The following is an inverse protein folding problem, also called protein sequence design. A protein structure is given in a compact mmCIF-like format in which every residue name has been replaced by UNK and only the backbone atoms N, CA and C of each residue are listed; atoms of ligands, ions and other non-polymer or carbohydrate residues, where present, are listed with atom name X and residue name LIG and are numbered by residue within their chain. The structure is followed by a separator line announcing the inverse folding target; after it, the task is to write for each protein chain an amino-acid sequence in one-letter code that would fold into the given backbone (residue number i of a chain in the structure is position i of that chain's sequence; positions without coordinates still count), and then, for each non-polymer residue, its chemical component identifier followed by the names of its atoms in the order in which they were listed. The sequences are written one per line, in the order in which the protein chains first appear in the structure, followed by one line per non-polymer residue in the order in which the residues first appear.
data_IF_359069937111
#
_entry.id   IF_359069937111
#
_cell.length_a   1.000
_cell.length_b   1.000
_cell.length_c   1.000
_cell.angle_alpha   90.00
_cell.angle_beta   90.00
_cell.angle_gamma   90.00
#
_symmetry.space_group_name_H-M   'P 1'
#
loop_
_entity.id
_entity.type
_entity.pdbx_description
1 polymer ?
#
# COMPACT_ATOMS: atom_id res chain seq x y z
N UNK A 1 -7.43 4.65 16.08
CA UNK A 1 -6.02 5.71 16.34
C UNK A 1 -4.71 5.38 16.96
N UNK A 2 -4.92 5.06 18.24
CA UNK A 2 -4.07 4.99 19.41
C UNK A 2 -2.65 4.02 18.99
N UNK A 3 -3.18 2.86 18.65
CA UNK A 3 -2.64 2.08 17.91
C UNK A 3 -1.56 2.01 16.84
N UNK A 4 -2.10 2.88 15.79
CA UNK A 4 -1.59 3.39 14.93
C UNK A 4 -0.44 4.56 15.21
N UNK A 5 -0.79 5.14 16.14
CA UNK A 5 0.04 6.41 16.28
C UNK A 5 1.07 5.78 17.09
N UNK A 6 1.10 4.98 18.28
CA UNK A 6 1.97 4.03 18.63
C UNK A 6 2.82 3.57 17.76
N UNK A 7 2.02 2.37 16.87
CA UNK A 7 2.71 1.74 15.88
C UNK A 7 4.31 2.70 15.09
N UNK A 8 3.34 3.93 14.21
CA UNK A 8 4.30 4.92 13.74
C UNK A 8 4.98 5.29 15.22
N UNK A 9 5.65 5.34 15.96
CA UNK A 9 6.07 6.17 16.89
C UNK A 9 7.23 5.26 17.26
N UNK A 10 7.01 3.19 17.30
CA UNK A 10 7.77 2.30 17.27
C UNK A 10 8.96 2.56 15.59
N UNK A 11 8.00 2.55 14.58
CA UNK A 11 9.07 2.50 13.50
C UNK A 11 10.07 3.77 13.79
N UNK A 12 9.49 5.11 13.63
CA UNK A 12 10.12 6.12 13.71
C UNK A 12 11.31 5.66 14.90
N UNK A 13 11.22 5.13 16.34
CA UNK A 13 12.37 4.90 17.17
C UNK A 13 13.01 3.64 16.69
N UNK A 14 12.67 3.13 15.44
CA UNK A 14 13.77 2.15 14.89
C UNK A 14 13.73 0.61 16.34
N UNK A 15 12.26 0.35 16.48
CA UNK A 15 12.09 -0.35 17.64
C UNK A 15 11.62 -2.36 16.93
N UNK A 16 11.81 -1.89 15.85
CA UNK A 16 11.68 -3.34 14.60
C UNK A 16 12.94 -3.85 14.06
N UNK A 17 14.04 -4.06 14.61
CA UNK A 17 15.52 -4.48 14.27
C UNK A 17 15.48 -5.53 13.67
N UNK A 18 14.59 -6.29 13.77
CA UNK A 18 14.80 -8.31 13.37
C UNK A 18 14.25 -7.93 11.69
N UNK A 19 15.26 -8.56 10.37
CA UNK A 19 14.77 -8.72 9.20
C UNK A 19 15.43 -9.86 9.06
N UNK A 20 14.20 -10.31 7.91
CA UNK A 20 14.24 -11.73 7.47
C UNK A 20 14.02 -11.41 5.72
N UNK A 21 14.53 -12.53 4.59
CA UNK A 21 14.13 -12.33 3.34
C UNK A 21 12.57 -12.58 3.23
N UNK A 22 11.91 -11.99 2.61
CA UNK A 22 10.96 -12.22 2.25
C UNK A 22 10.11 -12.52 1.05
N UNK A 23 9.50 -13.20 0.05
CA UNK A 23 9.05 -13.13 -0.80
C UNK A 23 8.02 -12.47 -0.76
N UNK A 24 8.10 -11.38 -1.25
CA UNK A 24 7.24 -10.04 -1.42
C UNK A 24 6.16 -10.16 -2.32
N UNK A 25 6.19 -11.13 -3.87
CA UNK A 25 4.53 -11.89 -4.29
C UNK A 25 3.94 -12.80 -3.35
N UNK A 26 4.56 -13.60 -2.97
CA UNK A 26 3.45 -14.32 -1.86
C UNK A 26 2.89 -13.65 -0.73
N UNK A 27 3.84 -12.82 -0.50
CA UNK A 27 2.96 -11.68 0.64
C UNK A 27 1.56 -10.97 0.77
N UNK A 28 1.73 -10.37 -1.04
CA UNK A 28 0.93 -9.56 -1.42
C UNK A 28 -0.07 -10.98 -2.03
N UNK A 29 -0.13 -11.87 -2.93
CA UNK A 29 -1.10 -13.00 -3.00
C UNK A 29 -1.79 -13.21 -1.77
N UNK A 30 -1.06 -13.73 -0.47
CA UNK A 30 -1.80 -13.94 0.23
C UNK A 30 -2.61 -13.36 0.96
N UNK A 31 -2.31 -11.85 1.16
CA UNK A 31 -3.13 -11.42 1.61
C UNK A 31 -4.31 -10.81 0.84
N UNK A 32 -3.82 -10.24 -0.69
CA UNK A 32 -4.71 -10.31 -1.76
C UNK A 32 -6.17 -11.40 -1.72
N UNK A 33 -6.08 -12.29 -1.41
CA UNK A 33 -7.17 -13.06 -0.94
C UNK A 33 -8.34 -12.95 0.31
N UNK A 34 -7.84 -12.06 0.72
CA UNK A 34 -8.59 -11.79 2.11
C UNK A 34 -9.10 -10.59 2.01
N UNK A 35 -8.40 -9.15 0.81
CA UNK A 35 -9.13 -8.55 0.79
C UNK A 35 -10.23 -8.57 -0.24
N UNK A 36 -10.27 -9.31 -1.60
CA UNK A 36 -10.95 -10.11 -2.49
C UNK A 36 -11.87 -10.66 -1.53
N UNK A 37 -11.86 -11.18 -0.78
CA UNK A 37 -13.41 -11.57 0.04
C UNK A 37 -13.88 -10.93 0.73
N UNK A 38 -13.32 -9.94 1.73
CA UNK A 38 -14.14 -8.50 1.95
C UNK A 38 -14.87 -7.69 1.40
N UNK A 39 -13.81 -7.54 0.30
CA UNK A 39 -14.37 -6.42 -0.47
C UNK A 39 -15.27 -7.10 -1.90
N UNK A 40 -15.86 -8.01 -1.78
CA UNK A 40 -16.54 -9.12 -3.21
C UNK A 40 -17.83 -8.39 -3.62
N UNK A 41 -18.43 -7.50 -2.47
CA UNK A 41 -19.72 -6.90 -2.85
C UNK A 41 -19.21 -5.91 -4.25
N UNK A 42 -18.14 -5.22 -4.16
CA UNK A 42 -17.68 -4.45 -4.59
C UNK A 42 -17.88 -4.84 -6.29
N UNK A 43 -17.06 -5.85 -6.98
CA UNK A 43 -16.89 -6.85 -7.91
C UNK A 43 -15.79 -5.72 -8.96
N UNK A 44 -15.07 -5.50 -7.58
CA UNK A 44 -13.22 -5.26 -8.27
C UNK A 44 -12.87 -6.12 -9.32
N UNK A 45 -12.27 -5.95 -10.42
CA UNK A 45 -11.13 -6.80 -11.03
C UNK A 45 -10.12 -6.64 -10.81
N UNK A 46 -9.50 -7.84 -9.87
CA UNK A 46 -7.54 -7.54 -9.90
C UNK A 46 -7.60 -7.97 -10.74
N UNK A 47 -5.68 -7.47 -11.32
CA UNK A 47 -5.13 -8.27 -11.91
C UNK A 47 -3.60 -7.84 -11.26
N UNK A 48 -2.91 -8.93 -11.21
CA UNK A 48 -1.38 -9.10 -11.03
C UNK A 48 -0.58 -9.61 -12.19
N UNK A 49 0.53 -8.54 -12.12
CA UNK A 49 1.29 -8.58 -13.37
C UNK A 49 2.76 -9.45 -12.80
N UNK A 50 3.47 -10.03 -12.61
CA UNK A 50 4.54 -10.65 -12.62
C UNK A 50 5.61 -11.30 -13.41
N UNK A 51 7.02 -10.72 -13.05
CA UNK A 51 7.59 -11.33 -13.84
C UNK A 51 8.76 -12.15 -13.33
N UNK A 52 8.72 -11.72 -12.18
CA UNK A 52 9.83 -12.91 -11.38
C UNK A 52 9.45 -12.76 -9.72
N UNK A 53 9.71 -14.06 -8.85
CA UNK A 53 9.76 -13.47 -7.65
C UNK A 53 10.41 -12.26 -7.03
N UNK A 54 10.23 -11.60 -6.29
CA UNK A 54 10.82 -10.45 -5.54
C UNK A 54 11.32 -10.59 -4.21
N UNK A 55 12.26 -10.70 -3.33
CA UNK A 55 12.59 -11.10 -2.31
C UNK A 55 13.37 -9.48 -1.49
N UNK A 56 12.77 -9.36 -0.44
CA UNK A 56 13.33 -7.92 0.11
C UNK A 56 13.95 -8.68 1.60
N UNK A 57 14.55 -7.93 2.34
CA UNK A 57 15.03 -8.13 3.94
C UNK A 57 14.82 -7.21 4.37
N UNK A 58 13.44 -7.61 5.23
CA UNK A 58 12.39 -6.68 6.00
C UNK A 58 12.63 -7.00 7.01
N UNK A 59 11.43 -6.43 8.01
CA UNK A 59 10.97 -6.86 9.56
C UNK A 59 9.38 -7.20 8.90
N UNK A 60 9.45 -8.20 9.14
CA UNK A 60 8.30 -8.98 8.97
C UNK A 60 6.82 -8.44 9.09
N UNK A 61 6.56 -7.70 10.38
CA UNK A 61 5.51 -6.99 10.56
C UNK A 61 5.61 -5.80 9.86
N UNK A 62 6.79 -5.18 9.38
CA UNK A 62 6.35 -3.63 8.67
C UNK A 62 6.38 -4.29 7.41
N UNK A 63 6.69 -5.29 6.89
CA UNK A 63 6.28 -5.63 5.57
C UNK A 63 5.14 -6.28 5.52
N UNK A 64 4.16 -6.46 5.94
CA UNK A 64 2.76 -7.18 6.22
C UNK A 64 2.41 -5.76 6.17
N UNK A 65 2.61 -4.77 7.04
CA UNK A 65 2.03 -3.28 7.58
C UNK A 65 2.16 -2.78 5.79
N UNK A 66 3.03 -2.91 5.35
CA UNK A 66 3.56 -1.76 3.87
C UNK A 66 2.52 -2.45 3.07
N UNK A 67 2.36 -3.63 2.84
CA UNK A 67 1.53 -4.15 1.91
C UNK A 67 0.28 -4.10 1.79
N UNK A 68 -0.27 -4.64 2.85
CA UNK A 68 -1.83 -4.33 3.49
C UNK A 68 -2.17 -3.40 3.42
N UNK A 69 -1.68 -2.37 3.71
CA UNK A 69 -1.85 -0.48 3.50
C UNK A 69 -2.27 -0.13 2.28
N UNK A 70 -1.13 -1.08 1.42
CA UNK A 70 -1.40 -0.20 -0.13
C UNK A 70 -2.68 -1.24 -0.81
N UNK A 71 -2.22 -2.39 -0.53
CA UNK A 71 -3.54 -2.75 -0.87
C UNK A 71 -5.28 -2.82 -0.48
N UNK A 72 -5.23 -2.16 1.11
CA UNK A 72 -6.95 -2.02 1.43
C UNK A 72 -6.84 -0.29 1.00
N UNK A 73 -5.87 0.31 0.87
CA UNK A 73 -6.15 1.32 0.26
C UNK A 73 -6.47 1.75 -0.99
N UNK A 74 -6.13 0.48 -2.35
CA UNK A 74 -6.33 0.00 -3.37
C UNK A 74 -8.11 -0.49 -3.44
N UNK A 75 -8.09 -1.31 -2.50
CA UNK A 75 -9.54 -1.43 -2.25
C UNK A 75 -10.82 -0.73 -2.16
N UNK A 76 -10.73 0.22 -0.90
CA UNK A 76 -11.48 1.12 -0.45
C UNK A 76 -11.71 2.24 -1.29
N UNK A 77 -10.59 2.81 -2.20
CA UNK A 77 -10.34 3.95 -2.76
C UNK A 77 -11.16 3.38 -4.54
N UNK A 78 -11.26 1.84 -5.24
CA UNK A 78 -11.73 1.77 -6.00
C UNK A 78 -13.16 1.42 -5.91
N UNK A 79 -13.96 2.16 -7.27
CA UNK A 79 -15.11 2.01 -7.20
C UNK A 79 -16.08 1.07 -7.42
N UNK A 80 -17.30 0.71 -7.15
CA UNK A 80 -17.72 -0.96 -7.60
C UNK A 80 -17.23 -1.23 -8.82
N UNK A 81 -17.04 -2.10 -9.55
CA UNK A 81 -17.04 -2.85 -10.89
C UNK A 81 -15.50 -2.35 -11.68
N UNK A 82 -14.72 -1.61 -10.75
CA UNK A 82 -13.49 -0.71 -10.96
C UNK A 82 -12.33 -2.11 -11.24
N UNK A 83 -10.89 -1.72 -11.42
CA UNK A 83 -9.86 -2.12 -11.67
C UNK A 83 -8.79 -2.03 -10.52
N UNK A 84 -7.80 -2.76 -9.95
CA UNK A 84 -6.59 -2.98 -9.63
C UNK A 84 -5.86 -3.31 -10.17
N UNK A 85 -4.57 -3.19 -10.43
CA UNK A 85 -3.56 -3.35 -11.13
C UNK A 85 -2.11 -3.54 -10.23
N UNK A 86 -1.84 -4.59 -9.98
CA UNK A 86 -0.53 -4.75 -8.94
C UNK A 86 0.66 -5.01 -10.18
N UNK A 87 1.59 -4.35 -10.29
CA UNK A 87 2.96 -5.13 -10.84
C UNK A 87 4.11 -5.11 -10.05
N UNK A 88 4.60 -6.57 -9.89
CA UNK A 88 5.51 -6.76 -9.20
C UNK A 88 6.85 -7.05 -9.69
N UNK A 89 7.69 -6.42 -9.98
CA UNK A 89 8.90 -6.59 -10.52
C UNK A 89 10.16 -6.28 -9.78
N UNK A 90 11.23 -6.42 -10.56
CA UNK A 90 12.43 -6.67 -9.62
C UNK A 90 12.87 -4.56 -9.37
N UNK A 91 13.35 -4.22 -7.98
CA UNK A 91 13.47 -2.89 -7.92
C UNK A 91 12.16 -2.26 -8.29
N UNK A 92 10.91 -2.47 -8.63
CA UNK A 92 9.48 -1.88 -8.76
C UNK A 92 8.46 -2.69 -8.51
N UNK A 93 7.52 -2.29 -7.70
CA UNK A 93 6.19 -2.51 -7.11
C UNK A 93 5.29 -0.98 -7.53
N UNK A 94 4.19 -1.35 -8.50
CA UNK A 94 3.19 -0.61 -8.72
C UNK A 94 1.92 -0.97 -8.25
N UNK A 95 1.09 -0.31 -7.26
CA UNK A 95 -0.18 -0.45 -6.60
C UNK A 95 -0.77 0.55 -7.46
N UNK A 96 -2.09 0.05 -8.37
CA UNK A 96 -2.88 1.64 -9.09
C UNK A 96 -4.25 0.62 -8.96
N UNK A 97 -5.27 1.75 -9.07
CA UNK A 97 -6.33 1.78 -8.80
C UNK A 97 -7.45 2.73 -9.90
N UNK A 98 -8.31 2.47 -10.25
CA UNK A 98 -9.20 3.41 -11.22
C UNK A 98 -9.56 4.11 -9.84
N UNK A 99 -9.93 5.26 -10.26
CA UNK A 99 -10.98 6.24 -9.66
C UNK A 99 -10.77 7.56 -10.51
N UNK A 100 -12.40 8.19 -10.81
CA UNK A 100 -12.06 9.17 -11.89
C UNK A 100 -12.63 10.52 -10.89
N UNK A 101 -12.51 10.56 -9.82
CA UNK A 101 -12.48 11.59 -9.02
C UNK A 101 -11.36 12.90 -9.09
N UNK A 102 -10.31 12.27 -9.75
CA UNK A 102 -9.04 13.03 -10.15
C UNK A 102 -7.85 13.13 -8.87
N UNK A 103 -6.67 13.80 -9.19
CA UNK A 103 -5.59 13.36 -8.55
C UNK A 103 -5.51 13.88 -7.26
N UNK A 104 -4.70 13.39 -6.53
CA UNK A 104 -4.59 14.03 -4.67
C UNK A 104 -3.55 14.61 -4.48
N UNK A 105 -3.14 15.37 -3.81
CA UNK A 105 -2.72 15.95 -3.31
C UNK A 105 -1.20 15.77 -2.93
N UNK A 106 -0.43 15.54 -3.92
CA UNK A 106 0.92 14.83 -4.11
C UNK A 106 2.29 15.74 -2.41
N UNK A 107 1.40 16.44 -2.25
CA UNK A 107 2.68 17.51 -0.73
C UNK A 107 1.83 17.01 0.65
N UNK A 108 0.02 16.09 0.23
CA UNK A 108 -0.72 16.10 1.24
C UNK A 108 -0.83 14.60 1.42
N UNK A 109 -0.85 13.70 0.74
CA UNK A 109 -1.48 12.43 1.14
C UNK A 109 -0.57 11.57 2.65
N UNK A 110 0.97 11.56 2.20
CA UNK A 110 1.98 11.54 3.25
C UNK A 110 1.88 12.20 4.57
N UNK A 111 0.94 13.21 4.46
CA UNK A 111 0.85 13.52 6.31
C UNK A 111 -0.08 12.60 6.61
N UNK A 112 0.26 13.45 7.98
CA UNK A 112 -0.96 12.51 9.11
C UNK A 112 -2.03 13.52 9.21
N UNK A 113 -3.14 12.22 9.37
CA UNK A 113 -4.61 12.43 9.22
C UNK A 113 -5.44 13.26 7.89
N UNK A 114 -4.61 13.39 6.91
CA UNK A 114 -5.24 13.71 5.80
C UNK A 114 -5.73 12.50 5.18
N UNK A 115 -7.41 12.83 4.81
CA UNK A 115 -8.30 12.08 3.87
C UNK A 115 -8.49 13.19 2.88
N UNK A 116 -8.91 12.63 1.41
CA UNK A 116 -9.43 13.99 0.83
C UNK A 116 -11.06 13.29 0.28
N UNK A 117 -11.39 12.10 1.29
CA UNK A 117 -12.95 12.01 1.21
C UNK A 117 -12.94 10.42 2.37
N UNK A 118 -13.36 11.37 3.65
CA UNK A 118 -13.78 10.20 4.69
C UNK A 118 -14.09 8.91 4.96
N UNK A 119 -14.14 8.00 4.15
CA UNK A 119 -14.36 6.56 4.59
C UNK A 119 -14.26 5.64 5.29
N UNK A 120 -15.34 5.01 5.52
CA UNK A 120 -15.09 3.58 6.89
C UNK A 120 -13.82 2.70 6.46
N UNK A 121 -13.47 2.81 7.68
CA UNK A 121 -11.99 2.20 7.95
C UNK A 121 -10.84 2.86 7.58
N UNK A 122 -11.03 3.75 7.26
CA UNK A 122 -9.68 4.59 6.88
C UNK A 122 -9.25 5.70 7.84
N UNK A 123 -7.59 5.45 8.58
CA UNK A 123 -7.56 6.59 9.45
C UNK A 123 -6.73 7.69 9.25
N UNK A 124 -6.25 7.64 7.89
CA UNK A 124 -5.31 8.89 7.40
C UNK A 124 -4.30 8.74 8.05
N UNK A 125 -3.54 7.68 8.62
CA UNK A 125 -2.21 7.23 8.74
C UNK A 125 -1.81 6.34 7.66
N UNK A 126 -2.59 5.43 7.44
CA UNK A 126 -1.96 4.26 6.29
C UNK A 126 -0.56 4.68 5.45
N UNK A 127 -0.73 5.56 4.98
CA UNK A 127 0.29 6.14 3.85
C UNK A 127 1.38 6.81 4.52
N UNK A 128 1.28 7.42 5.88
CA UNK A 128 2.37 7.76 6.77
C UNK A 128 3.07 7.06 7.07
N UNK A 129 2.66 5.75 7.47
CA UNK A 129 3.08 4.59 8.28
C UNK A 129 3.90 3.97 6.98
N UNK A 130 3.27 3.39 5.74
CA UNK A 130 4.10 3.24 4.35
C UNK A 130 5.29 3.84 4.25
N UNK A 131 4.56 5.21 4.47
CA UNK A 131 6.31 6.20 3.93
C UNK A 131 7.17 5.68 5.10
N UNK A 132 7.18 6.07 6.43
CA UNK A 132 7.91 5.75 7.44
C UNK A 132 8.74 4.07 7.01
N UNK A 133 8.16 3.16 6.93
CA UNK A 133 8.64 1.89 6.94
C UNK A 133 9.31 2.18 5.52
N UNK A 134 8.97 2.63 4.36
CA UNK A 134 9.79 2.83 3.24
C UNK A 134 10.88 3.60 3.65
N UNK A 135 10.95 4.58 3.86
CA UNK A 135 12.30 5.65 4.97
C UNK A 135 13.45 4.52 5.63
N UNK A 136 12.99 3.64 6.43
CA UNK A 136 12.84 2.71 7.09
C UNK A 136 14.72 2.01 6.25
N UNK A 137 14.40 1.32 5.12
CA UNK A 137 14.31 0.66 4.23
C UNK A 137 14.95 1.07 3.22
N UNK A 138 15.61 2.34 3.13
CA UNK A 138 15.49 3.21 1.47
C UNK A 138 14.46 2.95 0.23
N UNK A 139 13.74 2.41 0.57
CA UNK A 139 12.46 2.47 -0.55
C UNK A 139 12.09 3.54 -0.65
N UNK A 140 11.83 4.39 -2.21
CA UNK A 140 11.24 5.35 -2.55
C UNK A 140 9.74 4.80 -2.69
N UNK A 141 8.82 5.54 -2.64
CA UNK A 141 7.07 5.52 -2.11
C UNK A 141 7.14 6.74 -3.15
N UNK A 142 6.39 6.63 -4.33
CA UNK A 142 5.98 8.20 -4.96
C UNK A 142 4.44 7.66 -5.25
N UNK A 143 3.34 9.17 -6.06
CA UNK A 143 2.48 8.31 -6.67
C UNK A 143 2.02 9.77 -7.46
N UNK A 144 1.55 8.77 -8.52
CA UNK A 144 0.94 9.58 -9.55
C UNK A 144 -0.32 9.23 -10.07
N UNK A 145 -1.23 10.16 -10.80
CA UNK A 145 -2.19 9.54 -11.49
C UNK A 145 -2.47 10.24 -12.80
N UNK A 146 -2.79 9.05 -13.55
CA UNK A 146 -2.48 8.99 -14.66
C UNK A 146 -4.08 8.08 -15.50
N UNK A 147 -4.67 8.76 -16.17
CA UNK A 147 -5.50 7.84 -17.56
C UNK A 147 -6.73 7.17 -15.74
N UNK A 148 -7.27 8.20 -14.96
CA UNK A 148 -8.40 8.26 -14.66
C UNK A 148 -7.81 6.71 -13.23
N UNK A 149 -6.44 6.98 -12.69
CA UNK A 149 -5.89 5.61 -12.00
C UNK A 149 -5.13 6.37 -11.05
N UNK A 150 -5.15 6.07 -10.09
CA UNK A 150 -4.26 6.45 -9.16
C UNK A 150 -3.07 5.19 -9.00
N UNK A 151 -1.70 5.82 -9.13
CA UNK A 151 -0.54 4.98 -9.18
C UNK A 151 0.62 5.13 -7.72
N UNK A 152 0.37 3.64 -7.51
CA UNK A 152 1.74 4.24 -5.44
C UNK A 152 2.55 3.51 -6.74
N UNK A 153 3.67 4.20 -6.64
CA UNK A 153 5.19 3.42 -7.12
C UNK A 153 6.09 2.77 -5.70
N UNK A 154 6.51 1.94 -5.37
CA UNK A 154 7.79 1.34 -5.13
C UNK A 154 8.86 1.44 -5.67
N UNK A 155 10.30 1.80 -5.59
CA UNK A 155 11.32 1.90 -5.94
C UNK A 155 12.21 1.29 -4.66
N UNK A 156 13.67 0.54 -5.57
CA UNK A 156 14.59 0.71 -4.65
C UNK A 156 15.80 0.53 -5.21
#
# INVERSE_FOLDING_TARGET
LNKSLLFLSKIENRQFPECETININRLIEDHLIDYKEIYSYKNIIVNVIESEPVYLSLNETLAISLFTNLLKNAFIHTSEGGFITIVINLGRIIFSNTDSSGPLDKEKIFKRFHQTKKKEGSTGLGLVISQSICETYNIIIDYKYTDHSHHFVLTW
#
